data_IF_312573227129
#
_entry.id   IF_312573227129
#
_cell.length_a   1.000
_cell.length_b   1.000
_cell.length_c   1.000
_cell.angle_alpha   90.00
_cell.angle_beta   90.00
_cell.angle_gamma   90.00
#
_symmetry.space_group_name_H-M   'P 1'
#
loop_
_entity.id
_entity.type
_entity.pdbx_description
1 polymer ?
#
# COMPACT_ATOMS: atom_id res chain seq x y z
N UNK A 1 1.61 9.44 -50.96
CA UNK A 1 1.95 8.09 -50.72
C UNK A 1 1.36 7.56 -49.15
N UNK A 2 0.99 6.00 -48.91
CA UNK A 2 0.49 5.47 -48.11
C UNK A 2 0.75 5.51 -46.66
N UNK A 3 -0.02 5.95 -45.94
CA UNK A 3 0.75 6.16 -44.59
C UNK A 3 0.67 4.87 -43.37
N UNK A 4 0.53 3.65 -43.09
CA UNK A 4 0.78 2.59 -42.18
C UNK A 4 0.35 3.15 -40.89
N UNK A 5 -0.32 2.65 -40.07
CA UNK A 5 -0.15 2.81 -38.74
C UNK A 5 0.53 2.25 -38.11
N UNK A 6 0.97 2.80 -36.73
CA UNK A 6 2.17 3.04 -35.87
C UNK A 6 1.42 2.59 -34.29
N UNK A 7 1.92 1.54 -33.97
CA UNK A 7 1.37 1.34 -32.27
C UNK A 7 3.23 1.92 -31.54
N UNK A 8 2.50 2.36 -30.56
CA UNK A 8 3.52 2.66 -29.37
C UNK A 8 4.22 1.37 -29.35
N UNK A 9 5.10 0.78 -28.08
CA UNK A 9 5.98 0.62 -27.79
C UNK A 9 5.18 0.25 -26.30
N UNK A 10 5.06 -1.29 -26.11
CA UNK A 10 4.27 -1.79 -24.98
C UNK A 10 4.52 -0.91 -23.67
N UNK A 11 3.49 -0.55 -22.64
CA UNK A 11 4.21 0.30 -21.49
C UNK A 11 5.13 -1.20 -20.38
N UNK A 12 5.67 -0.72 -19.27
CA UNK A 12 6.07 -1.75 -18.36
C UNK A 12 4.64 -2.86 -17.90
N UNK A 13 4.82 -4.02 -17.46
CA UNK A 13 3.60 -4.36 -16.65
C UNK A 13 3.29 -3.42 -15.39
N UNK A 14 2.16 -3.65 -14.91
CA UNK A 14 1.44 -3.40 -13.83
C UNK A 14 2.05 -4.55 -12.72
N UNK A 15 2.00 -3.86 -11.46
CA UNK A 15 2.40 -4.79 -10.38
C UNK A 15 1.37 -6.21 -10.22
N UNK A 16 0.96 -6.91 -10.13
CA UNK A 16 0.15 -8.04 -9.69
C UNK A 16 -0.65 -7.64 -8.63
N UNK A 17 -1.91 -8.12 -9.31
CA UNK A 17 -3.51 -7.61 -8.79
C UNK A 17 -3.63 -8.47 -7.27
N UNK A 18 -2.90 -8.84 -7.06
CA UNK A 18 -2.84 -9.59 -5.60
C UNK A 18 -1.56 -9.73 -4.84
N UNK A 19 -1.59 -9.19 -3.46
CA UNK A 19 -0.03 -9.05 -2.95
C UNK A 19 0.01 -10.32 -2.33
N UNK A 20 -0.60 -11.81 -2.13
CA UNK A 20 -0.49 -12.86 -2.09
C UNK A 20 -1.03 -13.84 -3.10
N UNK A 21 -0.88 -15.35 -3.84
CA UNK A 21 -1.25 -16.52 -4.83
C UNK A 21 -0.98 -15.96 -6.06
N UNK A 22 -2.66 -16.07 -6.45
CA UNK A 22 -1.81 -16.53 -7.94
C UNK A 22 -3.20 -14.61 -8.23
N UNK A 23 -2.54 -13.82 -9.41
CA UNK A 23 -3.30 -12.41 -9.67
C UNK A 23 -2.70 -12.84 -11.00
N UNK A 24 -3.25 -10.71 -11.43
CA UNK A 24 -3.22 -10.64 -12.68
C UNK A 24 -2.50 -9.37 -13.26
N UNK A 25 -1.46 -9.00 -14.27
CA UNK A 25 -0.78 -8.12 -14.23
C UNK A 25 -1.14 -7.67 -15.69
N UNK A 26 -1.25 -6.46 -16.29
CA UNK A 26 -1.79 -5.90 -17.80
C UNK A 26 -0.38 -4.77 -18.06
N UNK A 27 -0.46 -4.68 -19.40
CA UNK A 27 0.36 -3.72 -20.55
C UNK A 27 -0.39 -3.47 -21.57
N UNK A 28 -0.50 -2.55 -21.84
CA UNK A 28 -0.70 -1.32 -22.56
C UNK A 28 -0.22 -1.04 -23.87
N UNK A 29 -0.48 -0.63 -25.22
CA UNK A 29 0.21 0.41 -26.22
C UNK A 29 -1.03 0.96 -26.77
N UNK A 30 -0.58 2.52 -27.39
CA UNK A 30 -1.31 3.40 -28.11
C UNK A 30 -1.34 2.99 -29.40
N UNK A 31 -1.51 3.89 -30.04
CA UNK A 31 -1.77 4.11 -31.19
C UNK A 31 -0.70 5.65 -31.36
N UNK A 32 0.49 5.62 -32.09
CA UNK A 32 0.95 6.31 -32.33
C UNK A 32 0.43 7.28 -33.69
N UNK A 33 -0.06 6.52 -34.51
CA UNK A 33 -0.46 7.23 -35.89
C UNK A 33 -1.64 6.42 -36.17
N UNK A 34 -2.23 7.01 -36.81
CA UNK A 34 -3.13 6.25 -37.25
C UNK A 34 -2.92 6.14 -39.06
N UNK A 35 -3.60 5.30 -39.73
CA UNK A 35 -3.44 5.20 -41.12
C UNK A 35 -3.87 6.17 -41.74
N UNK A 36 -3.40 6.76 -42.88
CA UNK A 36 -3.75 7.52 -44.21
C UNK A 36 -3.51 7.25 -45.65
N UNK A 37 -4.49 7.44 -45.79
CA UNK A 37 -4.07 7.77 -47.66
C UNK A 37 -4.02 6.23 -48.43
N UNK A 38 -4.80 5.35 -47.75
CA UNK A 38 -4.97 3.52 -47.84
C UNK A 38 -3.74 2.75 -47.39
N UNK A 39 -3.08 3.43 -46.46
CA UNK A 39 -2.16 2.75 -45.25
C UNK A 39 -2.44 1.58 -44.48
N UNK A 40 -2.10 0.24 -44.52
CA UNK A 40 -2.73 -0.39 -43.46
C UNK A 40 -3.03 0.34 -42.07
N UNK A 41 -3.84 -0.66 -41.37
CA UNK A 41 -4.59 0.18 -39.88
C UNK A 41 -3.45 -0.77 -38.88
N UNK A 42 -4.25 -0.46 -37.97
CA UNK A 42 -2.97 -0.99 -36.71
C UNK A 42 -3.79 -2.73 -36.46
N UNK A 43 -2.81 -3.23 -36.77
CA UNK A 43 -3.18 -5.22 -36.66
C UNK A 43 -3.25 -5.29 -34.71
N UNK A 44 -3.71 -6.62 -34.27
CA UNK A 44 -3.43 -6.79 -32.70
C UNK A 44 -4.11 -6.02 -32.23
N UNK A 45 -3.88 -6.14 -30.65
CA UNK A 45 -4.66 -5.79 -29.29
C UNK A 45 -3.59 -4.70 -29.01
N UNK A 46 -4.28 -3.76 -28.21
CA UNK A 46 -3.88 -2.57 -27.39
C UNK A 46 -3.21 -3.00 -26.15
N UNK A 47 -4.32 -3.85 -25.67
CA UNK A 47 -3.36 -4.33 -24.16
C UNK A 47 -3.52 -6.17 -23.71
N UNK A 48 -2.68 -6.34 -22.89
CA UNK A 48 -1.91 -7.47 -23.06
C UNK A 48 -2.24 -8.02 -21.67
N UNK A 49 -2.81 -9.05 -21.35
CA UNK A 49 -2.87 -9.49 -20.00
C UNK A 49 -1.98 -10.76 -19.67
N UNK A 50 -1.62 -11.08 -18.31
CA UNK A 50 -1.06 -12.46 -17.93
C UNK A 50 -0.90 -12.76 -16.45
N UNK A 51 -1.36 -13.81 -16.02
CA UNK A 51 -1.10 -14.61 -14.79
C UNK A 51 0.44 -14.33 -14.25
N UNK A 52 0.12 -13.79 -13.04
CA UNK A 52 1.20 -13.36 -12.05
C UNK A 52 1.07 -14.60 -11.15
N UNK A 53 2.23 -14.87 -10.13
CA UNK A 53 2.35 -15.45 -8.88
C UNK A 53 2.98 -15.18 -7.99
N UNK A 54 2.55 -14.77 -6.61
CA UNK A 54 3.30 -14.06 -5.38
C UNK A 54 3.58 -15.18 -4.72
N UNK A 55 4.22 -14.95 -3.40
CA UNK A 55 4.25 -15.80 -2.16
C UNK A 55 2.88 -16.41 -1.63
N UNK A 56 2.78 -17.51 -1.45
CA UNK A 56 1.62 -18.26 -1.20
C UNK A 56 1.36 -17.18 0.13
N UNK A 57 -0.21 -17.33 0.05
CA UNK A 57 -1.42 -16.43 0.57
C UNK A 57 -1.30 -17.49 2.33
N UNK A 58 -1.29 -16.65 3.31
CA UNK A 58 -1.29 -16.99 4.52
C UNK A 58 -2.48 -18.60 4.54
N UNK A 59 -2.58 -19.20 5.36
CA UNK A 59 -3.56 -20.07 5.83
C UNK A 59 -4.27 -19.71 6.36
N UNK A 60 -5.59 -20.51 7.12
CA UNK A 60 -6.53 -19.82 7.67
C UNK A 60 -6.03 -19.86 9.45
N UNK A 61 -5.17 -20.89 9.56
CA UNK A 61 -4.71 -20.89 11.25
C UNK A 61 -3.80 -19.81 11.29
N UNK A 62 -2.91 -19.31 10.21
CA UNK A 62 -1.96 -18.40 10.52
C UNK A 62 -3.06 -17.07 10.48
N UNK A 63 -4.16 -17.14 10.17
CA UNK A 63 -5.15 -15.75 9.64
C UNK A 63 -6.02 -15.45 11.15
N UNK A 64 -6.10 -16.54 11.70
CA UNK A 64 -7.24 -17.01 13.05
C UNK A 64 -6.21 -16.42 14.18
N UNK A 65 -4.88 -16.70 14.08
CA UNK A 65 -4.07 -15.86 15.27
C UNK A 65 -4.38 -14.88 15.15
N UNK A 66 -4.48 -13.77 14.60
CA UNK A 66 -4.78 -12.23 14.43
C UNK A 66 -6.80 -12.21 14.60
N UNK A 67 -7.18 -12.62 14.57
CA UNK A 67 -9.00 -12.69 14.49
C UNK A 67 -9.31 -11.22 15.53
N UNK A 68 -8.44 -11.13 16.79
CA UNK A 68 -8.78 -10.12 17.41
C UNK A 68 -7.87 -8.99 17.16
N UNK A 69 -7.05 -9.12 15.86
CA UNK A 69 -7.15 -7.43 15.24
C UNK A 69 -7.87 -6.31 14.44
N UNK A 70 -8.06 -5.60 14.51
CA UNK A 70 -9.02 -5.18 13.96
C UNK A 70 -8.70 -4.86 11.99
N UNK A 71 -10.31 -5.13 11.33
CA UNK A 71 -9.72 -5.55 9.89
C UNK A 71 -9.53 -3.45 9.09
N UNK A 72 -10.15 -2.99 9.90
CA UNK A 72 -9.44 -1.40 9.55
C UNK A 72 -8.87 -0.85 10.71
N UNK A 73 -7.53 0.20 10.29
CA UNK A 73 -7.51 0.83 11.58
C UNK A 73 -7.84 2.66 10.84
N UNK A 74 -7.93 3.65 12.21
CA UNK A 74 -8.33 4.86 12.37
C UNK A 74 -6.93 5.74 12.68
N UNK A 75 -6.23 6.12 12.16
CA UNK A 75 -4.94 7.09 12.61
C UNK A 75 -5.47 8.75 12.36
N UNK A 76 -5.52 8.98 13.63
CA UNK A 76 -5.93 10.40 13.71
C UNK A 76 -5.09 11.43 14.73
N UNK A 77 -5.07 12.49 15.06
CA UNK A 77 -4.14 13.71 15.94
C UNK A 77 -4.90 14.23 16.54
N UNK A 78 -4.53 14.01 18.01
CA UNK A 78 -5.28 14.98 18.66
C UNK A 78 -4.34 16.28 19.38
N UNK A 79 -4.32 17.78 18.62
CA UNK A 79 -3.66 18.73 18.39
C UNK A 79 -3.93 19.50 17.34
N UNK A 80 -3.30 20.66 17.34
CA UNK A 80 -2.96 21.53 15.87
C UNK A 80 -2.18 20.69 14.78
N UNK A 81 -3.01 20.30 13.67
CA UNK A 81 -2.03 19.85 13.15
C UNK A 81 -0.78 20.52 12.14
N UNK A 82 0.65 19.53 12.74
CA UNK A 82 1.70 19.45 11.74
C UNK A 82 1.34 19.57 10.16
N UNK A 83 1.96 20.07 9.62
CA UNK A 83 1.85 19.91 7.79
C UNK A 83 2.17 18.77 7.59
N UNK A 84 3.91 18.32 7.93
CA UNK A 84 4.13 17.27 7.49
C UNK A 84 3.71 15.53 7.55
N UNK A 85 2.97 15.73 8.62
CA UNK A 85 2.19 14.59 8.79
C UNK A 85 0.89 14.19 8.30
N UNK A 86 0.46 14.85 7.40
CA UNK A 86 -1.23 14.66 6.88
C UNK A 86 -1.64 13.50 6.19
N UNK A 87 -0.14 13.12 5.23
CA UNK A 87 -0.60 11.63 4.74
C UNK A 87 -0.83 10.75 5.36
N UNK A 88 -0.24 10.62 6.93
CA UNK A 88 -0.43 9.41 7.76
C UNK A 88 -1.74 9.38 8.08
N UNK A 89 -2.88 10.59 8.26
CA UNK A 89 -4.11 10.43 8.76
C UNK A 89 -4.96 9.69 7.83
N UNK A 90 -5.74 9.04 8.40
CA UNK A 90 -7.05 8.23 7.92
C UNK A 90 -7.34 6.70 7.87
N UNK A 91 -8.07 5.91 7.55
CA UNK A 91 -8.49 4.70 7.22
C UNK A 91 -7.73 3.77 6.43
N UNK A 92 -7.00 3.10 7.22
CA UNK A 92 -6.38 2.09 6.41
C UNK A 92 -6.80 0.54 6.60
N UNK A 93 -6.96 0.11 5.44
CA UNK A 93 -7.98 -1.63 5.38
C UNK A 93 -6.66 -2.31 5.65
N UNK A 94 -6.68 -3.58 6.43
CA UNK A 94 -6.05 -4.27 6.52
C UNK A 94 -5.89 -5.48 5.05
N UNK A 95 -4.96 -5.60 5.52
CA UNK A 95 -4.52 -6.75 4.35
C UNK A 95 -4.68 -8.13 3.67
N UNK A 96 -4.81 -8.78 3.12
CA UNK A 96 -5.36 -10.27 3.24
C UNK A 96 -4.14 -10.79 3.61
N UNK A 97 -2.60 -10.45 3.50
CA UNK A 97 -1.65 -11.09 3.81
C UNK A 97 -0.76 -10.49 5.11
N UNK A 98 0.70 -11.54 5.29
CA UNK A 98 1.39 -10.87 6.29
C UNK A 98 2.44 -10.31 5.74
N UNK A 99 3.12 -9.28 6.61
CA UNK A 99 4.12 -8.70 6.38
C UNK A 99 5.15 -8.92 7.62
N UNK A 100 6.19 -9.51 7.68
CA UNK A 100 7.50 -9.71 9.22
C UNK A 100 6.06 -10.91 9.79
N UNK A 101 5.39 -11.24 9.36
CA UNK A 101 4.41 -12.46 10.11
C UNK A 101 3.46 -11.72 11.06
N UNK A 102 3.41 -10.77 10.81
CA UNK A 102 1.73 -9.83 11.29
C UNK A 102 1.09 -8.80 10.31
N UNK A 103 -0.27 -8.93 10.64
CA UNK A 103 -0.75 -7.87 9.57
C UNK A 103 -0.73 -6.67 9.65
N UNK A 104 -1.15 -6.27 8.51
CA UNK A 104 -0.48 -5.11 8.34
C UNK A 104 -2.33 -4.09 6.91
N UNK A 105 -1.45 -3.00 7.07
CA UNK A 105 -2.46 -2.04 6.81
C UNK A 105 -2.52 -1.12 5.67
N UNK A 106 -3.25 -0.82 4.88
CA UNK A 106 -2.83 0.13 3.81
C UNK A 106 -4.26 1.29 3.41
N UNK A 107 -4.01 2.54 3.27
CA UNK A 107 -4.80 3.38 2.46
C UNK A 107 -4.24 3.85 0.90
N UNK A 108 -4.59 4.41 0.45
CA UNK A 108 -4.38 5.26 -0.94
C UNK A 108 -2.95 5.44 -1.09
N UNK A 109 -2.18 5.66 0.23
CA UNK A 109 -0.89 6.35 -0.29
C UNK A 109 0.17 5.91 0.89
N UNK A 110 -0.70 5.52 1.89
CA UNK A 110 0.25 5.18 2.81
C UNK A 110 0.34 3.70 3.54
N UNK A 111 1.13 3.29 4.54
CA UNK A 111 0.69 1.88 4.73
C UNK A 111 1.14 1.37 6.53
N UNK A 112 0.88 0.80 6.67
CA UNK A 112 1.25 0.43 8.21
C UNK A 112 1.28 -1.27 8.90
N UNK A 113 2.41 -0.99 9.21
CA UNK A 113 3.49 -2.65 8.97
C UNK A 113 3.91 -3.03 10.28
N UNK A 114 4.05 -3.97 10.40
CA UNK A 114 5.40 -4.27 11.86
C UNK A 114 6.60 -4.59 11.36
N UNK A 115 7.86 -3.33 11.31
CA UNK A 115 9.29 -3.69 11.14
C UNK A 115 10.52 -4.64 12.06
N UNK A 116 10.70 -5.58 11.20
CA UNK A 116 11.14 -6.77 12.36
C UNK A 116 13.16 -6.51 12.45
N UNK A 117 12.95 -5.10 11.80
CA UNK A 117 14.30 -5.08 12.10
C UNK A 117 14.20 -3.98 12.97
N UNK A 118 13.53 -3.31 13.27
CA UNK A 118 13.67 -2.01 14.54
C UNK A 118 12.87 -2.49 15.78
N UNK A 119 11.90 -3.75 15.50
CA UNK A 119 11.32 -4.24 16.36
C UNK A 119 10.34 -3.14 16.87
N UNK A 120 9.42 -2.28 15.55
CA UNK A 120 8.41 -1.20 15.75
C UNK A 120 7.80 -0.97 15.19
N UNK A 121 6.15 -0.67 14.93
CA UNK A 121 4.99 -0.35 14.25
C UNK A 121 5.47 0.53 13.38
N UNK A 122 5.52 0.61 12.32
CA UNK A 122 5.87 1.78 11.02
C UNK A 122 4.66 2.43 10.38
N UNK A 123 4.23 3.63 9.78
CA UNK A 123 3.69 4.31 8.95
C UNK A 123 4.81 4.94 7.95
N UNK A 124 3.95 4.68 7.05
CA UNK A 124 5.17 5.64 5.63
C UNK A 124 4.66 4.70 4.26
N UNK A 125 4.81 5.79 3.62
CA UNK A 125 4.81 5.53 1.62
C UNK A 125 5.12 4.38 1.24
N UNK A 126 5.92 3.57 1.60
CA UNK A 126 6.67 2.46 0.99
C UNK A 126 7.02 1.22 2.75
N UNK A 127 6.77 0.51 2.12
CA UNK A 127 7.07 -0.78 2.88
C UNK A 127 8.46 -1.56 2.53
N UNK A 128 9.20 -0.55 3.23
CA UNK A 128 10.59 -0.84 2.35
C UNK A 128 11.87 -2.03 3.62
N UNK A 129 11.64 -2.73 3.12
CA UNK A 129 13.33 -3.84 3.61
C UNK A 129 14.20 -2.74 4.06
N UNK A 130 13.75 -2.20 5.31
CA UNK A 130 14.91 -1.58 5.92
C UNK A 130 15.25 -0.32 5.14
N UNK A 131 14.49 0.93 5.14
CA UNK A 131 15.22 2.05 4.24
C UNK A 131 14.03 3.27 5.50
N UNK A 132 15.00 4.04 5.64
CA UNK A 132 14.55 5.27 6.57
C UNK A 132 13.28 6.00 5.91
N UNK A 133 12.35 5.73 4.97
CA UNK A 133 11.50 6.62 4.42
C UNK A 133 9.99 6.28 5.72
N UNK A 134 10.22 6.02 6.45
CA UNK A 134 8.70 5.85 7.47
C UNK A 134 8.53 7.32 7.96
N UNK A 135 7.03 7.49 8.00
CA UNK A 135 6.60 8.73 8.28
C UNK A 135 6.69 8.83 9.99
N UNK A 136 6.38 8.06 10.78
CA UNK A 136 6.19 7.57 12.10
C UNK A 136 6.19 6.22 12.28
N UNK A 137 6.58 6.43 13.55
CA UNK A 137 7.20 4.35 14.10
C UNK A 137 6.61 4.59 15.62
N UNK A 138 6.37 3.24 16.29
CA UNK A 138 5.97 3.24 17.69
C UNK A 138 6.54 2.29 18.22
N UNK A 139 7.43 2.12 18.99
CA UNK A 139 8.15 1.47 20.10
C UNK A 139 7.20 0.17 20.58
N UNK A 140 6.84 -0.67 20.12
CA UNK A 140 6.09 -1.48 21.18
C UNK A 140 5.84 -2.80 20.23
N UNK A 141 5.83 -4.16 20.93
CA UNK A 141 5.95 -5.37 20.48
C UNK A 141 4.62 -5.90 20.42
N UNK A 142 3.40 -5.24 20.45
CA UNK A 142 2.11 -5.54 20.57
C UNK A 142 1.65 -6.26 19.69
N UNK A 143 1.21 -7.50 19.29
CA UNK A 143 1.01 -8.43 17.97
C UNK A 143 -0.11 -7.50 17.05
N UNK A 144 -0.93 -6.31 17.85
CA UNK A 144 -1.94 -5.36 17.07
C UNK A 144 -1.62 -4.12 17.49
N UNK A 145 -2.14 -3.14 16.32
CA UNK A 145 -2.57 -2.11 17.02
C UNK A 145 -4.14 -1.62 17.15
N UNK A 146 -4.67 -1.37 17.64
CA UNK A 146 -4.28 -0.29 18.48
C UNK A 146 -4.44 -0.89 20.29
N UNK A 147 -4.50 -1.90 20.13
CA UNK A 147 -4.46 -3.18 21.43
C UNK A 147 -3.13 -2.34 21.99
N UNK A 148 -2.41 -1.88 21.73
CA UNK A 148 -1.50 -1.05 22.89
C UNK A 148 -1.81 0.32 23.63
N UNK A 149 -1.51 0.16 24.64
CA UNK A 149 -1.88 1.25 25.37
C UNK A 149 -1.10 2.53 25.61
N UNK A 150 -1.42 3.45 25.55
CA UNK A 150 -0.14 4.61 25.80
C UNK A 150 0.39 4.55 24.41
N UNK A 151 -0.35 4.65 23.50
CA UNK A 151 0.90 4.74 22.40
C UNK A 151 2.02 6.52 22.34
N UNK A 152 3.25 5.74 22.23
CA UNK A 152 3.93 7.13 21.81
C UNK A 152 4.84 6.89 20.49
N UNK A 153 4.51 7.44 19.35
CA UNK A 153 4.84 7.52 18.50
C UNK A 153 5.79 8.45 18.73
N UNK A 154 6.64 8.37 17.59
CA UNK A 154 7.83 9.36 16.95
C UNK A 154 7.67 9.46 15.39
N UNK A 155 7.93 10.95 14.89
CA UNK A 155 7.97 11.46 13.73
C UNK A 155 9.16 11.42 13.19
N UNK A 156 9.25 11.53 11.82
CA UNK A 156 10.34 12.23 11.57
C UNK A 156 9.88 13.37 10.02
N UNK A 157 10.90 14.67 10.13
CA UNK A 157 10.70 15.86 9.40
C UNK A 157 11.79 15.49 8.09
N UNK A 158 12.17 14.34 8.38
CA UNK A 158 13.11 14.05 6.94
C UNK A 158 14.84 14.37 7.08
N UNK A 159 14.66 14.68 7.99
CA UNK A 159 16.39 15.41 9.10
C UNK A 159 16.37 14.52 10.66
N UNK A 160 15.61 14.65 11.09
CA UNK A 160 15.27 14.35 12.30
C UNK A 160 14.44 13.24 13.31
N UNK A 161 14.66 12.87 13.93
CA UNK A 161 13.20 11.77 14.79
C UNK A 161 12.74 12.76 15.83
N UNK A 162 10.95 12.99 15.93
CA UNK A 162 10.39 14.20 17.24
C UNK A 162 9.57 13.33 17.83
N UNK A 163 9.49 13.08 19.69
CA UNK A 163 8.29 12.79 19.58
C UNK A 163 6.92 13.21 19.62
N UNK A 164 6.28 12.65 19.51
CA UNK A 164 4.87 12.56 19.07
C UNK A 164 4.03 12.93 20.53
N UNK A 165 4.48 12.31 21.12
CA UNK A 165 3.74 11.72 22.55
C UNK A 165 2.27 10.88 22.28
N UNK A 166 1.24 11.61 22.75
CA UNK A 166 0.08 10.70 22.76
C UNK A 166 -1.24 12.15 21.32
N UNK A 167 0.32 12.48 20.88
CA UNK A 167 -0.73 13.41 19.62
C UNK A 167 -1.08 12.07 18.38
N UNK A 168 -0.38 11.79 18.41
CA UNK A 168 -0.52 10.58 16.92
C UNK A 168 -1.23 9.46 17.72
N UNK A 169 -2.54 8.65 17.46
CA UNK A 169 -3.72 8.01 17.76
C UNK A 169 -3.86 7.00 16.88
N UNK A 170 -4.05 5.51 17.24
CA UNK A 170 -4.35 4.40 15.78
C UNK A 170 -5.31 3.86 17.19
N UNK A 171 -6.42 4.02 16.13
CA UNK A 171 -8.04 2.84 16.67
C UNK A 171 -8.26 1.92 15.96
N UNK A 172 -9.22 1.18 16.44
CA UNK A 172 -9.77 0.20 15.78
C UNK A 172 -10.89 1.16 14.22
N UNK A 173 -10.79 1.29 13.18
CA UNK A 173 -11.78 1.87 12.09
C UNK A 173 -12.94 1.46 12.27
N UNK A 174 -13.47 2.33 11.77
CA UNK A 174 -14.75 1.61 10.81
C UNK A 174 -15.58 2.49 9.51
N UNK A 175 -14.64 1.76 8.54
CA UNK A 175 -15.80 2.35 7.12
C UNK A 175 -16.43 1.90 7.32
N UNK A 176 -17.35 3.44 6.73
CA UNK A 176 -18.57 2.72 6.59
C UNK A 176 -19.13 1.95 5.18
N UNK A 177 -19.30 1.25 4.78
CA UNK A 177 -19.36 0.45 4.00
C UNK A 177 -20.44 1.47 2.96
N UNK A 178 -19.41 1.79 1.76
CA UNK A 178 -20.38 2.90 0.83
C UNK A 178 -20.18 4.19 0.44
N UNK A 179 -18.96 4.20 0.34
CA UNK A 179 -18.11 5.75 -0.13
C UNK A 179 -17.09 4.64 -0.74
N UNK A 180 -17.49 4.88 -2.20
CA UNK A 180 -16.39 4.40 -3.78
C UNK A 180 -16.03 5.53 -4.23
#
# INVERSE_FOLDING_TARGET
MPENCLWSSWNEWTPCSKTCGKGQRTKTRTVLRTAKNGGKDCAGISRRTQQCRMKKCPDVATLSAFSDCCDSLEVYYNGPLEYTLNSIYGYYVRQEDLIHGRPWYKNDGESIWWDDKYSDWSIGDTISKGSSTYAAYLENDGRCLPKILNQKWNWGDGTNWHEAGNKINVRCGYKPKGII
#
